data_IF_880908894570
#
_entry.id   IF_880908894570
#
_cell.length_a   1.000
_cell.length_b   1.000
_cell.length_c   1.000
_cell.angle_alpha   90.00
_cell.angle_beta   90.00
_cell.angle_gamma   90.00
#
_symmetry.space_group_name_H-M   'P 1'
#
loop_
_entity.id
_entity.type
_entity.pdbx_description
1 polymer ?
#
# COMPACT_ATOMS: atom_id res chain seq x y z
N UNK A 1 -3.31 -13.10 16.45
CA UNK A 1 -2.15 -13.42 15.37
C UNK A 1 -1.88 -12.22 15.15
N UNK A 2 -0.40 -11.71 14.57
CA UNK A 2 0.53 -10.58 14.61
C UNK A 2 0.53 -10.67 13.00
N UNK A 3 0.25 -9.54 11.83
CA UNK A 3 1.06 -9.75 10.77
C UNK A 3 2.05 -9.86 10.33
N UNK A 4 2.61 -10.86 9.94
CA UNK A 4 3.81 -11.14 9.49
C UNK A 4 4.74 -9.96 9.39
N UNK A 5 4.25 -8.73 8.44
CA UNK A 5 5.71 -7.99 8.50
C UNK A 5 5.44 -6.83 9.76
N UNK A 6 5.10 -6.75 10.64
CA UNK A 6 4.56 -6.31 11.87
C UNK A 6 5.84 -7.04 12.75
N UNK A 7 6.17 -8.02 12.34
CA UNK A 7 7.55 -8.79 13.46
C UNK A 7 8.38 -8.59 12.63
N UNK A 8 8.62 -7.96 11.09
CA UNK A 8 9.75 -7.93 10.43
C UNK A 8 10.84 -6.48 10.95
N UNK A 9 11.86 -6.43 10.56
CA UNK A 9 13.13 -5.48 10.78
C UNK A 9 12.48 -4.42 9.72
N UNK A 10 12.61 -2.99 9.96
CA UNK A 10 11.81 -1.73 9.13
C UNK A 10 12.98 -2.01 8.15
N UNK A 11 14.61 -2.69 8.34
CA UNK A 11 14.89 -2.76 6.86
C UNK A 11 14.53 -4.25 6.32
N UNK A 12 14.12 -4.40 6.49
CA UNK A 12 13.73 -5.98 5.58
C UNK A 12 12.08 -4.98 5.28
N UNK A 13 11.06 -4.55 5.81
CA UNK A 13 9.75 -4.23 5.39
C UNK A 13 10.40 -3.63 3.84
N UNK A 14 10.98 -2.19 4.52
CA UNK A 14 11.47 -1.70 3.11
C UNK A 14 12.22 -1.91 1.88
N UNK A 15 12.88 -3.05 2.28
CA UNK A 15 13.53 -3.76 1.30
C UNK A 15 12.91 -5.04 0.46
N UNK A 16 11.87 -5.27 1.06
CA UNK A 16 10.76 -5.91 0.51
C UNK A 16 9.65 -4.93 -0.65
N UNK A 17 9.21 -4.14 0.52
CA UNK A 17 8.13 -2.74 -0.24
C UNK A 17 8.84 -2.62 -1.78
N UNK A 18 10.39 -2.35 -1.09
CA UNK A 18 10.84 -1.64 -2.58
C UNK A 18 10.81 -2.41 -3.65
N UNK A 19 11.50 -3.60 -3.42
CA UNK A 19 11.83 -4.61 -4.45
C UNK A 19 10.54 -5.51 -5.08
N UNK A 20 9.19 -5.44 -4.57
CA UNK A 20 7.77 -5.85 -4.90
C UNK A 20 7.80 -4.50 -5.90
N UNK A 21 7.62 -3.46 -5.44
CA UNK A 21 7.44 -2.17 -6.25
C UNK A 21 7.94 -2.11 -7.81
N UNK A 22 9.37 -2.08 -7.03
CA UNK A 22 10.41 -1.85 -8.78
C UNK A 22 10.08 -3.18 -9.73
N UNK A 23 9.10 -3.81 -9.68
CA UNK A 23 8.66 -4.78 -10.57
C UNK A 23 7.57 -4.02 -11.37
N UNK A 24 7.01 -3.29 -11.07
CA UNK A 24 5.92 -2.71 -11.79
C UNK A 24 5.85 -1.29 -12.16
N UNK A 25 7.47 -0.99 -11.83
CA UNK A 25 7.21 0.60 -12.38
C UNK A 25 7.77 0.56 -13.40
N UNK A 26 7.82 1.80 -14.09
CA UNK A 26 7.92 2.05 -15.16
C UNK A 26 9.46 2.80 -15.69
N UNK A 27 10.31 2.84 -16.36
CA UNK A 27 11.35 4.00 -16.43
C UNK A 27 11.25 5.27 -16.52
N UNK A 28 12.05 5.28 -15.09
CA UNK A 28 12.16 6.94 -14.89
C UNK A 28 11.23 7.00 -13.11
N UNK A 29 10.39 6.00 -12.52
CA UNK A 29 10.18 6.17 -11.61
C UNK A 29 10.96 6.77 -10.38
N UNK A 30 10.67 7.36 -9.84
CA UNK A 30 11.33 7.93 -8.85
C UNK A 30 11.12 6.91 -7.51
N UNK A 31 11.46 6.44 -6.31
CA UNK A 31 11.89 5.80 -4.95
C UNK A 31 12.68 6.18 -4.36
N UNK A 32 11.72 6.31 -2.57
CA UNK A 32 12.25 6.40 -1.49
C UNK A 32 11.90 4.98 -0.91
N UNK A 33 12.94 5.00 -0.08
CA UNK A 33 12.99 3.79 0.83
C UNK A 33 11.81 4.09 2.22
N UNK A 34 10.76 3.85 1.80
CA UNK A 34 9.90 4.35 3.01
C UNK A 34 9.43 2.74 3.80
N UNK A 35 9.22 2.50 4.96
CA UNK A 35 8.71 1.51 5.61
C UNK A 35 7.05 1.59 5.21
N UNK A 36 6.89 0.66 5.10
CA UNK A 36 5.20 0.39 4.80
C UNK A 36 4.50 0.53 5.72
N UNK A 37 5.37 0.25 7.24
CA UNK A 37 4.28 0.28 8.15
C UNK A 37 3.94 1.53 8.81
N UNK A 38 5.12 3.02 8.27
CA UNK A 38 4.59 4.15 8.54
C UNK A 38 3.37 4.95 7.75
N UNK A 39 3.29 4.32 6.59
CA UNK A 39 2.18 4.69 6.34
C UNK A 39 1.10 4.14 6.96
N UNK A 40 0.86 3.42 6.81
CA UNK A 40 -0.57 2.51 7.96
C UNK A 40 -0.49 2.98 9.35
N UNK A 41 0.48 3.50 10.21
CA UNK A 41 0.66 4.04 11.55
C UNK A 41 0.41 5.60 11.00
N UNK A 42 0.39 6.45 10.01
CA UNK A 42 0.32 7.84 9.85
C UNK A 42 -1.13 7.78 9.42
N UNK A 43 -1.67 6.90 8.93
CA UNK A 43 -3.09 7.15 8.43
C UNK A 43 -4.04 5.94 9.94
N UNK A 44 -3.56 6.41 10.75
CA UNK A 44 -3.96 5.92 12.28
C UNK A 44 -4.89 4.12 11.87
N UNK A 45 -4.06 3.44 11.22
CA UNK A 45 -4.80 2.22 10.70
C UNK A 45 -6.10 2.19 10.12
N UNK A 46 -6.57 3.00 9.29
CA UNK A 46 -7.80 3.28 8.73
C UNK A 46 -7.20 3.41 7.31
N UNK A 47 -8.53 2.45 6.06
CA UNK A 47 -8.11 2.29 5.09
C UNK A 47 -7.89 3.43 4.42
N UNK A 48 -7.34 4.70 3.56
CA UNK A 48 -7.67 6.17 2.89
C UNK A 48 -8.40 5.27 1.46
N UNK A 49 -8.48 3.55 1.11
CA UNK A 49 -9.62 3.93 0.04
C UNK A 49 -11.22 3.51 0.36
N UNK A 50 -11.41 3.06 1.19
CA UNK A 50 -13.00 2.98 2.07
C UNK A 50 -13.39 3.59 3.16
N UNK A 51 -12.21 4.31 4.05
CA UNK A 51 -12.62 4.88 5.46
C UNK A 51 -12.39 3.74 6.69
N UNK A 52 -12.74 2.35 6.19
CA UNK A 52 -12.86 1.61 7.06
C UNK A 52 -11.81 1.21 8.29
N UNK A 53 -11.49 0.87 9.64
CA UNK A 53 -10.71 0.12 10.29
C UNK A 53 -9.69 -0.84 9.45
N UNK A 54 -8.60 -0.83 9.39
CA UNK A 54 -7.66 -2.04 9.00
C UNK A 54 -7.47 -2.38 10.80
N UNK A 55 -7.66 -3.70 10.96
CA UNK A 55 -7.53 -4.72 11.54
C UNK A 55 -6.02 -4.92 11.95
N UNK A 56 -5.50 -4.80 13.14
CA UNK A 56 -4.14 -4.70 13.72
C UNK A 56 -3.74 -6.76 13.69
N UNK A 57 -4.81 -7.73 14.11
CA UNK A 57 -4.38 -8.91 14.31
C UNK A 57 -5.24 -9.62 13.30
N UNK A 58 -4.55 -9.80 12.58
CA UNK A 58 -5.24 -10.88 11.12
C UNK A 58 -3.96 -11.71 10.45
N UNK A 59 -4.09 -12.43 9.69
CA UNK A 59 -3.37 -13.21 8.63
C UNK A 59 -3.04 -12.32 7.40
N UNK A 60 -1.79 -12.24 6.95
CA UNK A 60 -1.73 -11.39 6.03
C UNK A 60 -2.44 -11.41 4.47
N UNK A 61 -2.83 -13.06 4.61
CA UNK A 61 -3.71 -12.98 3.34
C UNK A 61 -5.31 -12.50 3.99
N UNK A 62 -5.42 -12.14 4.81
CA UNK A 62 -7.48 -11.81 5.14
C UNK A 62 -7.45 -10.96 3.95
N UNK A 63 -8.64 -10.81 3.77
CA UNK A 63 -9.15 -9.47 3.12
C UNK A 63 -8.82 -8.26 3.52
N UNK A 64 -9.03 -7.97 5.03
CA UNK A 64 -8.99 -6.76 5.59
C UNK A 64 -6.75 -6.43 6.31
N UNK A 65 -6.62 -7.49 6.12
CA UNK A 65 -5.14 -7.20 5.96
C UNK A 65 -4.16 -5.82 5.63
N UNK A 66 -3.73 -5.29 6.53
CA UNK A 66 -2.89 -3.97 6.13
C UNK A 66 -2.17 -4.35 4.94
N UNK A 67 -2.65 -3.39 3.76
CA UNK A 67 -0.86 -3.01 2.50
C UNK A 67 -0.68 -1.65 2.75
N UNK A 68 0.34 -1.58 1.54
CA UNK A 68 0.55 -0.03 1.25
C UNK A 68 -0.01 0.13 -0.44
N UNK A 69 -0.96 0.74 -0.77
CA UNK A 69 -1.10 1.01 -1.84
C UNK A 69 -0.32 1.98 -2.65
N UNK A 70 -0.06 2.46 -3.82
CA UNK A 70 0.09 3.80 -4.94
C UNK A 70 -0.98 4.18 -5.18
N UNK A 71 -1.56 5.42 -4.64
CA UNK A 71 -2.49 6.22 -5.03
C UNK A 71 -2.76 6.68 -6.49
N UNK A 72 -1.82 6.80 -7.19
CA UNK A 72 -1.14 6.63 -8.63
C UNK A 72 -0.63 5.25 -9.04
N UNK A 73 -1.42 4.47 -9.50
CA UNK A 73 -0.34 3.11 -10.13
C UNK A 73 0.69 3.51 -11.02
N UNK A 74 2.20 2.97 -10.15
CA UNK A 74 3.40 2.71 -10.18
C UNK A 74 3.32 2.32 -12.31
N UNK A 75 2.73 1.47 -12.38
CA UNK A 75 2.61 1.16 -14.02
C UNK A 75 1.63 2.01 -15.28
N UNK A 76 1.29 3.34 -14.53
CA UNK A 76 0.79 4.70 -14.81
C UNK A 76 1.14 5.79 -14.78
N UNK A 77 2.59 5.71 -14.48
CA UNK A 77 3.33 6.75 -14.54
C UNK A 77 3.75 7.31 -13.00
N UNK A 78 3.03 6.60 -11.83
CA UNK A 78 3.36 6.89 -10.72
C UNK A 78 4.53 6.62 -9.78
N UNK A 79 4.83 7.10 -8.36
CA UNK A 79 6.67 6.97 -8.06
C UNK A 79 6.08 6.48 -6.32
N UNK A 80 7.32 5.71 -6.62
CA UNK A 80 7.62 4.84 -5.48
C UNK A 80 7.34 5.76 -4.26
N UNK A 81 7.08 6.88 -3.71
CA UNK A 81 7.54 7.95 -2.77
C UNK A 81 6.80 8.08 -1.62
N UNK A 82 6.88 8.34 -0.30
CA UNK A 82 5.90 8.66 0.79
C UNK A 82 4.64 9.34 0.43
N UNK A 83 4.43 10.51 -0.31
CA UNK A 83 3.54 10.86 -1.28
C UNK A 83 2.41 10.48 -2.11
N UNK A 84 2.60 9.40 -2.46
CA UNK A 84 1.95 8.64 -3.24
C UNK A 84 1.55 7.11 -2.42
N UNK A 85 2.15 7.50 -1.38
CA UNK A 85 1.37 5.96 -0.58
C UNK A 85 0.06 5.97 0.05
N UNK A 86 -0.70 5.02 0.11
CA UNK A 86 -2.01 5.35 0.60
C UNK A 86 -2.10 3.73 1.43
N UNK A 87 -2.85 3.57 3.10
CA UNK A 87 -2.83 2.85 3.83
C UNK A 87 -4.34 2.38 3.04
N UNK A 88 -4.41 0.95 3.13
CA UNK A 88 -5.29 0.11 2.42
C UNK A 88 -5.74 -1.22 2.69
N UNK A 89 -6.93 -2.15 2.75
CA UNK A 89 -7.03 -3.33 3.10
C UNK A 89 -6.65 -3.98 1.64
N UNK A 90 -6.27 -5.35 2.34
CA UNK A 90 -5.65 -5.58 0.89
C UNK A 90 -6.70 -6.31 0.23
N UNK A 91 -8.12 -6.05 0.66
CA UNK A 91 -9.24 -6.56 -0.71
C UNK A 91 -9.51 -5.17 -1.50
N UNK A 92 -9.50 -3.66 -0.66
CA UNK A 92 -9.40 -3.00 -1.37
C UNK A 92 -8.44 -2.66 -2.39
N UNK A 93 -7.03 -2.55 -1.69
CA UNK A 93 -5.98 -2.67 -2.92
C UNK A 93 -5.99 -3.14 -4.02
N UNK A 94 -6.57 -4.94 -3.51
CA UNK A 94 -7.04 -5.71 -4.87
C UNK A 94 -8.30 -5.15 -6.03
N UNK A 95 -8.84 -4.78 -5.38
CA UNK A 95 -9.92 -4.47 -6.27
C UNK A 95 -9.75 -2.93 -7.08
N UNK A 96 -8.91 -2.10 -6.41
CA UNK A 96 -8.03 -1.00 -7.56
C UNK A 96 -7.25 -1.33 -8.47
N UNK A 97 -6.66 -2.50 -8.34
CA UNK A 97 -5.42 -2.80 -9.42
C UNK A 97 -4.74 -1.69 -9.54
N UNK A 98 -4.27 -1.48 -11.32
CA UNK A 98 -3.87 -0.79 -11.42
C UNK A 98 -4.80 0.25 -12.33
N UNK A 99 -5.93 0.56 -11.45
CA UNK A 99 -6.83 1.44 -12.14
C UNK A 99 -6.38 3.15 -11.54
N UNK A 100 -6.49 4.05 -12.59
CA UNK A 100 -6.67 5.33 -12.12
C UNK A 100 -7.10 5.92 -10.94
N UNK A 101 -6.70 6.67 -9.62
CA UNK A 101 -7.35 7.45 -9.21
C UNK A 101 -8.89 8.21 -9.69
N UNK A 102 -8.82 8.81 -10.54
CA UNK A 102 -9.83 9.44 -11.76
C UNK A 102 -11.02 8.22 -11.89
N UNK A 103 -10.58 7.05 -12.36
CA UNK A 103 -11.60 6.23 -12.48
C UNK A 103 -12.46 5.44 -11.11
N UNK A 104 -11.79 5.62 -10.10
CA UNK A 104 -12.30 4.96 -8.56
C UNK A 104 -13.13 5.66 -8.55
N UNK A 105 -13.31 7.16 -8.77
CA UNK A 105 -14.67 8.55 -8.27
C UNK A 105 -15.60 8.49 -9.69
N UNK A 106 -15.51 7.40 -10.55
CA UNK A 106 -16.30 7.80 -11.82
C UNK A 106 -17.55 7.37 -11.32
N UNK A 107 -18.36 6.50 -9.91
CA UNK A 107 -19.36 5.76 -9.79
C UNK A 107 -19.84 6.01 -8.55
N UNK A 108 -19.19 6.88 -8.04
CA UNK A 108 -19.91 7.60 -6.51
C UNK A 108 -21.20 8.60 -6.99
#
# INVERSE_FOLDING_TARGET
MVPAFVTSTPAARIHSFRFTSASRALPGTHFEDVDPLDIIEAADWHCELCGGEIPKEVDRYDPQAATVDHHMPLALGGHHVRSNMRAAHRRCNLSKNSMHPDDLNAGQ
#
